data_IF_593828770009
#
_entry.id   IF_593828770009
#
_cell.length_a   1.000
_cell.length_b   1.000
_cell.length_c   1.000
_cell.angle_alpha   90.00
_cell.angle_beta   90.00
_cell.angle_gamma   90.00
#
_symmetry.space_group_name_H-M   'P 1'
#
loop_
_entity.id
_entity.type
_entity.pdbx_description
1 polymer ?
#
# COMPACT_ATOMS: atom_id res chain seq x y z
N UNK A 1 32.21 1.72 -3.56
CA UNK A 1 31.17 0.98 -4.09
C UNK A 1 30.13 0.39 -3.89
N UNK A 2 29.17 1.31 -3.94
CA UNK A 2 27.68 1.61 -2.66
C UNK A 2 26.87 0.34 -3.41
N UNK A 3 26.85 -1.04 -2.88
CA UNK A 3 25.62 -2.06 -2.94
C UNK A 3 24.79 -1.79 -2.63
N UNK A 4 23.85 -1.30 -3.28
CA UNK A 4 22.36 -1.26 -2.99
C UNK A 4 21.78 -3.06 -3.35
N UNK A 5 21.31 -2.99 -2.01
CA UNK A 5 20.52 -4.59 -1.83
C UNK A 5 19.00 -4.47 -2.51
N UNK A 6 18.53 -5.69 -2.40
CA UNK A 6 17.00 -5.36 -2.86
C UNK A 6 16.57 -5.43 -1.86
N UNK A 7 15.57 -3.86 -1.89
CA UNK A 7 14.29 -3.30 -0.74
C UNK A 7 13.34 -4.70 -0.25
N UNK A 8 13.97 -4.44 0.85
CA UNK A 8 12.52 -5.61 1.30
C UNK A 8 11.46 -5.32 1.23
N UNK A 9 9.85 -6.05 0.58
CA UNK A 9 8.70 -5.37 0.39
C UNK A 9 8.12 -5.21 1.90
N UNK A 10 7.28 -4.13 2.02
CA UNK A 10 6.70 -4.09 3.70
C UNK A 10 5.26 -4.35 3.52
N UNK A 11 5.10 -5.57 3.68
CA UNK A 11 3.46 -5.98 3.34
C UNK A 11 2.68 -5.43 4.87
N UNK A 12 1.56 -5.38 4.89
CA UNK A 12 0.37 -5.09 5.85
C UNK A 12 -0.38 -6.20 6.02
N UNK A 13 -1.57 -6.02 6.98
CA UNK A 13 -2.75 -7.11 7.50
C UNK A 13 -3.86 -6.10 7.51
N UNK A 14 -4.68 -6.57 7.09
CA UNK A 14 -6.00 -5.92 7.90
C UNK A 14 -7.12 -7.56 8.16
N UNK A 15 -8.15 -6.86 8.46
CA UNK A 15 -8.96 -8.04 8.68
C UNK A 15 -10.34 -8.10 7.98
N UNK A 16 -11.28 -9.34 7.15
CA UNK A 16 -12.10 -9.13 6.59
C UNK A 16 -13.74 -9.23 6.94
N UNK A 17 -13.38 -9.85 8.55
CA UNK A 17 -14.78 -9.40 8.71
C UNK A 17 -14.86 -8.56 10.36
N UNK A 18 -15.80 -7.76 11.05
CA UNK A 18 -16.20 -7.91 12.51
C UNK A 18 -15.77 -8.91 13.31
N UNK A 19 -15.05 -8.32 14.51
CA UNK A 19 -14.45 -9.56 15.37
C UNK A 19 -14.64 -8.80 16.71
N UNK A 20 -15.13 -9.26 17.87
CA UNK A 20 -14.89 -8.65 18.98
C UNK A 20 -13.74 -9.64 20.10
N UNK A 21 -12.71 -8.43 19.90
CA UNK A 21 -11.67 -8.75 20.69
C UNK A 21 -11.70 -8.63 22.73
N UNK A 22 -11.83 -9.96 23.01
CA UNK A 22 -11.38 -9.87 24.98
C UNK A 22 -9.57 -10.00 25.66
N UNK A 23 -9.72 -9.02 26.14
CA UNK A 23 -8.21 -9.05 26.93
C UNK A 23 -8.43 -8.59 27.94
N UNK A 24 -8.41 -9.59 28.97
CA UNK A 24 -8.10 -9.73 30.62
C UNK A 24 -6.38 -10.31 31.21
N UNK A 25 -6.07 -9.39 32.14
CA UNK A 25 -5.13 -9.33 33.03
C UNK A 25 -5.49 -9.19 34.08
N UNK A 26 -5.12 -10.23 34.80
CA UNK A 26 -5.45 -10.18 36.23
C UNK A 26 -4.01 -11.16 37.21
N UNK A 27 -2.46 -10.79 37.03
CA UNK A 27 -1.64 -11.36 37.89
C UNK A 27 -1.60 -11.16 39.11
N UNK A 28 -1.76 -11.86 39.95
CA UNK A 28 -2.23 -11.38 41.65
C UNK A 28 -2.92 -10.54 42.09
N UNK A 29 -2.05 -8.88 42.14
CA UNK A 29 -2.94 -7.88 42.43
C UNK A 29 -3.29 -7.19 41.57
N UNK A 30 -3.04 -7.41 40.33
CA UNK A 30 -3.70 -6.56 38.88
C UNK A 30 -5.13 -7.29 38.80
N UNK A 31 -6.36 -6.12 38.12
CA UNK A 31 -7.26 -7.05 37.38
C UNK A 31 -7.59 -5.64 36.13
N UNK A 32 -7.50 -6.08 34.96
CA UNK A 32 -8.35 -4.75 33.80
C UNK A 32 -8.81 -6.09 33.02
N UNK A 33 -9.94 -5.83 32.91
CA UNK A 33 -10.44 -6.16 31.72
C UNK A 33 -11.25 -5.32 30.41
N UNK A 34 -10.90 -5.91 29.10
CA UNK A 34 -11.19 -4.81 27.69
C UNK A 34 -11.79 -5.46 26.79
N UNK A 35 -13.12 -5.10 25.42
CA UNK A 35 -13.75 -5.65 24.80
C UNK A 35 -13.75 -4.67 24.05
N UNK A 36 -13.00 -5.04 22.76
CA UNK A 36 -12.83 -3.84 22.02
C UNK A 36 -13.73 -4.85 20.35
N UNK A 37 -14.53 -3.81 19.60
CA UNK A 37 -14.75 -4.45 18.34
C UNK A 37 -13.96 -4.07 17.46
N UNK A 38 -13.34 -5.03 16.84
CA UNK A 38 -12.44 -4.44 15.60
C UNK A 38 -13.51 -4.87 13.95
N UNK A 39 -13.55 -3.95 13.21
CA UNK A 39 -14.18 -3.76 11.80
C UNK A 39 -13.02 -3.38 10.86
N UNK A 40 -13.62 -3.91 10.01
CA UNK A 40 -12.76 -3.94 8.76
C UNK A 40 -12.72 -1.97 8.24
N UNK A 41 -11.79 -1.24 8.36
CA UNK A 41 -11.89 -0.05 8.06
C UNK A 41 -11.57 0.16 6.38
N UNK A 42 -12.02 1.83 6.01
CA UNK A 42 -11.63 1.91 4.39
C UNK A 42 -10.00 1.80 3.82
N UNK A 43 -9.54 1.16 2.94
CA UNK A 43 -8.53 1.11 2.58
C UNK A 43 -7.50 2.53 2.79
N UNK A 44 -6.25 2.80 3.41
CA UNK A 44 -5.45 3.57 4.00
C UNK A 44 -6.07 4.35 4.98
N UNK A 45 -7.04 4.35 5.83
CA UNK A 45 -7.51 4.63 6.74
C UNK A 45 -6.66 4.46 7.93
N UNK A 46 -6.09 3.37 8.39
CA UNK A 46 -4.89 3.26 9.20
C UNK A 46 -5.35 1.99 10.44
N UNK A 47 -5.15 2.86 11.70
CA UNK A 47 -6.36 2.71 12.72
C UNK A 47 -6.82 4.11 13.17
N UNK A 48 -8.30 3.38 13.02
CA UNK A 48 -9.66 3.85 14.00
C UNK A 48 -9.66 3.63 14.93
N UNK A 49 -10.06 5.07 16.23
CA UNK A 49 -10.34 4.24 17.88
C UNK A 49 -11.93 4.80 17.73
N UNK A 50 -12.63 4.46 18.32
CA UNK A 50 -13.57 4.88 18.67
C UNK A 50 -14.01 4.15 20.44
N UNK A 51 -15.17 5.20 21.15
CA UNK A 51 -15.63 3.95 22.12
C UNK A 51 -17.25 4.73 22.25
N UNK A 52 -17.61 3.36 22.50
CA UNK A 52 -19.36 2.91 22.83
C UNK A 52 -19.30 2.81 24.04
N UNK A 53 -18.77 2.55 25.23
CA UNK A 53 -18.60 2.27 26.11
C UNK A 53 -18.58 3.55 27.32
N UNK A 54 -20.38 3.14 27.41
CA UNK A 54 -20.57 4.21 29.01
C UNK A 54 -20.15 4.52 29.74
N UNK A 55 -19.53 5.75 30.27
CA UNK A 55 -19.00 6.54 31.86
C UNK A 55 -19.24 5.73 33.13
N UNK A 56 -20.47 4.88 33.30
CA UNK A 56 -20.79 4.53 34.33
C UNK A 56 -20.34 3.38 34.64
N UNK A 57 -19.80 2.65 33.53
CA UNK A 57 -19.26 1.10 33.12
C UNK A 57 -17.68 1.37 33.59
N UNK A 58 -17.20 2.00 32.74
CA UNK A 58 -15.93 2.47 32.92
C UNK A 58 -15.68 3.95 32.80
N UNK A 59 -14.84 4.17 33.64
CA UNK A 59 -14.14 5.73 33.90
C UNK A 59 -13.74 6.26 32.48
N UNK A 60 -14.25 7.11 32.19
CA UNK A 60 -13.38 8.22 31.06
C UNK A 60 -12.43 8.15 30.87
N UNK A 61 -11.66 8.38 32.18
CA UNK A 61 -9.83 8.39 31.70
C UNK A 61 -9.16 6.79 31.47
N UNK A 62 -9.76 5.90 32.02
CA UNK A 62 -9.37 4.45 31.86
C UNK A 62 -9.92 4.72 29.91
N UNK A 63 -11.12 4.78 29.22
CA UNK A 63 -11.26 4.56 28.12
C UNK A 63 -10.71 5.43 27.48
N UNK A 64 -10.12 6.59 27.74
CA UNK A 64 -9.12 7.49 26.92
C UNK A 64 -7.25 6.81 27.19
N UNK A 65 -7.21 5.87 28.17
CA UNK A 65 -5.89 5.56 28.54
C UNK A 65 -5.92 4.08 27.67
N UNK A 66 -7.50 3.38 27.42
CA UNK A 66 -7.35 2.08 26.21
C UNK A 66 -6.92 2.71 25.12
N UNK A 67 -7.53 4.20 24.23
CA UNK A 67 -7.80 4.31 23.23
C UNK A 67 -6.21 4.52 23.21
N UNK A 68 -5.21 5.56 23.81
CA UNK A 68 -3.76 5.99 23.77
C UNK A 68 -2.92 4.48 23.03
N UNK A 69 -3.50 3.31 23.89
CA UNK A 69 -2.57 1.81 23.95
C UNK A 69 -3.11 1.45 22.84
N UNK A 70 -4.43 1.70 22.10
CA UNK A 70 -4.62 0.91 21.00
C UNK A 70 -3.68 1.47 19.92
N UNK A 71 -3.19 2.95 19.33
CA UNK A 71 -2.00 3.56 18.90
C UNK A 71 -0.67 4.26 18.90
N UNK A 72 -0.36 4.08 20.52
CA UNK A 72 0.73 4.01 20.94
C UNK A 72 1.99 3.23 20.15
N UNK A 73 1.52 2.35 19.42
CA UNK A 73 2.32 1.29 18.92
C UNK A 73 2.05 0.43 17.80
N UNK A 74 2.45 0.03 16.82
CA UNK A 74 1.95 -1.31 15.46
C UNK A 74 1.77 -2.30 16.05
N UNK A 75 0.43 -2.86 16.05
CA UNK A 75 -0.03 -4.08 16.14
C UNK A 75 0.31 -4.95 15.25
N UNK A 76 1.17 -6.06 15.57
CA UNK A 76 1.26 -7.43 14.67
C UNK A 76 0.10 -8.11 14.22
N UNK A 77 0.14 -7.90 12.94
CA UNK A 77 -0.95 -8.91 12.45
C UNK A 77 -0.66 -10.75 12.97
N UNK A 78 -1.54 -11.26 12.33
CA UNK A 78 -1.34 -12.87 12.71
C UNK A 78 -1.47 -13.70 11.77
N UNK A 79 -0.99 -12.63 10.23
CA UNK A 79 -0.64 -14.11 8.89
C UNK A 79 1.43 -14.09 9.17
N UNK A 80 1.75 -13.10 9.15
CA UNK A 80 2.73 -12.18 8.64
C UNK A 80 4.01 -11.90 10.19
N UNK A 81 2.74 -11.46 10.66
CA UNK A 81 3.85 -10.31 11.58
C UNK A 81 3.47 -8.85 11.10
N UNK A 82 3.26 -9.01 10.03
CA UNK A 82 3.51 -7.05 9.31
C UNK A 82 2.33 -6.56 10.42
N UNK A 83 2.53 -5.26 10.28
CA UNK A 83 1.82 -4.21 11.08
C UNK A 83 0.30 -4.21 10.82
N UNK A 84 -0.83 -4.18 11.50
CA UNK A 84 -2.14 -3.95 10.93
C UNK A 84 -2.13 -2.25 10.39
N UNK A 85 -3.39 -2.44 9.66
CA UNK A 85 -3.91 -1.31 9.13
C UNK A 85 -5.30 -1.48 9.12
N UNK A 86 -5.63 -0.42 8.57
CA UNK A 86 -7.51 -0.77 7.80
C UNK A 86 -8.53 -0.86 9.10
N UNK A 87 -8.57 -0.80 10.05
CA UNK A 87 -8.71 -1.33 11.07
C UNK A 87 -9.63 -0.27 12.23
N UNK A 88 -11.26 -0.32 12.02
CA UNK A 88 -11.49 0.87 13.41
C UNK A 88 -11.55 -0.63 14.72
N UNK A 89 -11.20 0.44 15.52
CA UNK A 89 -11.14 -0.43 16.88
C UNK A 89 -12.07 0.30 17.88
N UNK A 90 -13.30 -0.17 17.99
CA UNK A 90 -14.57 0.54 19.21
C UNK A 90 -14.35 -0.15 20.36
N UNK A 91 -14.00 0.44 21.32
CA UNK A 91 -14.16 0.68 23.12
C UNK A 91 -15.46 -0.12 23.07
N UNK A 92 -15.83 -1.18 23.60
CA UNK A 92 -17.38 -1.93 23.93
C UNK A 92 -17.37 -1.37 25.34
N UNK A 93 -16.63 -1.82 26.40
CA UNK A 93 -16.74 -1.98 27.43
C UNK A 93 -15.32 -2.63 28.21
N UNK A 94 -15.17 -2.55 29.30
CA UNK A 94 -14.43 -2.91 29.91
C UNK A 94 -14.50 -2.67 31.63
N UNK A 95 -13.68 -3.50 32.67
CA UNK A 95 -13.60 -3.59 33.74
C UNK A 95 -12.63 -3.22 34.50
N UNK A 96 -12.45 -2.02 35.59
CA UNK A 96 -11.43 -1.85 36.78
C UNK A 96 -12.00 -2.34 37.86
N UNK A 97 -10.98 -2.63 38.88
CA UNK A 97 -10.69 -3.04 39.98
C UNK A 97 -10.22 -1.74 40.83
N UNK A 98 -11.30 -1.00 41.67
CA UNK A 98 -11.06 0.07 42.71
C UNK A 98 -9.64 0.24 43.36
N UNK A 99 -8.97 -0.92 43.82
CA UNK A 99 -7.73 -1.53 44.67
C UNK A 99 -6.57 -2.12 43.97
N UNK A 100 -7.09 -2.73 42.62
CA UNK A 100 -6.10 -3.48 41.74
C UNK A 100 -5.75 -3.30 40.50
N UNK A 101 -6.29 -1.94 39.97
CA UNK A 101 -6.04 -1.35 38.47
C UNK A 101 -5.16 -0.79 38.59
N UNK A 102 -3.96 -0.54 37.65
CA UNK A 102 -3.32 0.57 37.28
C UNK A 102 -3.35 0.29 35.93
N UNK A 103 -2.54 1.76 35.24
CA UNK A 103 -2.85 2.44 34.05
C UNK A 103 -1.78 1.08 32.80
N UNK A 104 -1.14 0.80 33.74
CA UNK A 104 -0.21 -0.92 33.01
C UNK A 104 -1.09 -2.10 32.86
N UNK A 105 -2.08 -1.92 33.94
CA UNK A 105 -2.93 -3.43 33.60
C UNK A 105 -3.65 -3.08 31.89
N UNK A 106 -4.73 -2.27 31.98
CA UNK A 106 -5.30 -1.70 30.54
C UNK A 106 -4.59 -2.08 29.41
N UNK A 107 -2.88 -1.24 29.80
CA UNK A 107 -1.69 -1.96 28.52
C UNK A 107 -1.89 -3.62 27.97
N UNK A 108 -1.78 -4.27 29.21
CA UNK A 108 -1.94 -5.54 28.89
C UNK A 108 -2.88 -6.02 28.16
N UNK A 109 -4.57 -5.71 29.08
CA UNK A 109 -5.25 -6.11 28.52
C UNK A 109 -5.82 -5.82 27.10
N UNK A 110 -5.71 -4.26 26.89
CA UNK A 110 -5.59 -4.01 25.09
C UNK A 110 -4.73 -4.47 23.80
N UNK A 111 -3.61 -5.07 24.40
CA UNK A 111 -2.86 -5.37 23.47
C UNK A 111 -3.20 -7.18 23.21
N UNK A 112 -3.99 -8.16 24.88
CA UNK A 112 -4.90 -9.13 24.50
C UNK A 112 -5.70 -8.65 23.83
N UNK A 113 -6.59 -8.15 24.10
CA UNK A 113 -7.74 -8.04 23.55
C UNK A 113 -7.84 -8.05 21.98
N UNK A 114 -6.73 -6.80 21.55
CA UNK A 114 -6.84 -7.11 20.04
C UNK A 114 -6.02 -8.22 19.40
N UNK A 115 -4.79 -8.98 20.06
CA UNK A 115 -4.57 -10.28 19.70
C UNK A 115 -5.41 -10.74 19.73
N UNK A 116 -6.55 -11.56 20.67
CA UNK A 116 -7.41 -12.20 20.46
C UNK A 116 -8.30 -12.12 19.42
N UNK A 117 -8.85 -10.85 19.21
CA UNK A 117 -9.52 -10.70 17.90
C UNK A 117 -9.18 -11.06 16.72
N UNK A 118 -7.87 -10.77 16.75
CA UNK A 118 -6.88 -11.15 15.26
C UNK A 118 -6.99 -12.93 15.00
N UNK A 119 -6.91 -13.16 16.34
CA UNK A 119 -7.06 -14.82 15.81
C UNK A 119 -8.12 -15.62 15.98
N UNK A 120 -9.22 -14.90 15.84
CA UNK A 120 -10.62 -15.46 16.20
C UNK A 120 -11.45 -14.72 14.75
N UNK A 121 -10.63 -14.49 13.67
CA UNK A 121 -11.41 -13.73 12.85
C UNK A 121 -10.49 -13.85 11.25
N UNK A 122 -10.78 -13.83 10.31
CA UNK A 122 -10.43 -13.58 8.42
C UNK A 122 -9.05 -12.68 8.49
N UNK A 123 -8.09 -13.03 8.42
CA UNK A 123 -6.89 -11.48 8.31
C UNK A 123 -6.76 -12.07 6.99
N UNK A 124 -5.96 -10.93 6.61
CA UNK A 124 -5.87 -10.67 4.69
C UNK A 124 -4.84 -9.50 5.06
N UNK A 125 -3.42 -10.13 3.83
CA UNK A 125 -2.58 -9.67 3.47
C UNK A 125 -3.01 -8.58 2.22
N UNK A 126 -2.20 -7.57 2.51
CA UNK A 126 -1.71 -6.11 1.49
C UNK A 126 -0.59 -6.19 0.87
N UNK A 127 -0.33 -6.03 0.09
CA UNK A 127 1.00 -5.42 -0.73
C UNK A 127 0.89 -4.09 -1.08
N UNK A 128 2.17 -3.73 -0.98
CA UNK A 128 2.31 -2.12 -1.74
C UNK A 128 1.91 -2.20 -2.87
N UNK A 129 1.51 -1.25 -3.49
CA UNK A 129 1.31 -0.72 -4.82
C UNK A 129 2.11 0.23 -5.20
N UNK A 130 2.39 -0.05 -6.70
CA UNK A 130 2.88 1.44 -7.20
C UNK A 130 1.42 2.09 -8.46
N UNK A 131 1.72 3.43 -8.41
CA UNK A 131 0.87 4.14 -9.66
C UNK A 131 2.29 4.15 -10.47
N UNK A 132 1.55 3.75 -11.13
CA UNK A 132 3.12 4.20 -13.02
C UNK A 132 2.44 4.53 -13.51
N UNK A 133 3.32 5.48 -14.57
CA UNK A 133 3.40 6.13 -15.92
C UNK A 133 4.13 5.77 -16.27
N UNK A 134 3.97 5.26 -17.69
CA UNK A 134 5.00 4.69 -19.03
C UNK A 134 4.83 4.99 -20.19
N UNK A 135 6.18 5.86 -20.08
CA UNK A 135 6.27 6.16 -21.78
C UNK A 135 6.94 5.13 -22.86
N UNK A 136 6.27 5.11 -23.95
CA UNK A 136 7.03 4.41 -24.60
C UNK A 136 6.56 4.66 -26.23
N UNK A 137 7.90 4.28 -26.87
CA UNK A 137 7.21 4.60 -28.49
C UNK A 137 6.10 3.32 -29.04
N UNK A 138 5.33 4.00 -29.93
CA UNK A 138 4.17 3.28 -30.10
C UNK A 138 4.10 1.49 -30.74
N UNK A 139 5.40 1.53 -31.53
CA UNK A 139 5.94 0.14 -31.84
C UNK A 139 5.81 -0.75 -30.73
N UNK A 140 6.30 -0.06 -29.43
CA UNK A 140 6.63 -1.24 -28.39
C UNK A 140 5.76 -0.76 -27.55
N UNK A 141 4.21 -0.39 -27.32
CA UNK A 141 3.03 -0.25 -26.88
C UNK A 141 2.21 -1.57 -26.44
N UNK A 142 2.18 -2.53 -27.54
CA UNK A 142 2.31 -4.08 -27.14
C UNK A 142 2.66 -5.08 -26.58
N UNK A 143 4.08 -4.77 -26.88
CA UNK A 143 4.84 -5.65 -25.84
C UNK A 143 4.66 -4.72 -24.02
N UNK A 144 4.53 -3.34 -24.12
CA UNK A 144 4.37 -3.10 -22.95
C UNK A 144 2.93 -3.37 -22.12
N UNK A 145 2.15 -3.57 -22.79
CA UNK A 145 0.98 -3.90 -22.39
C UNK A 145 1.14 -5.27 -22.01
N UNK A 146 1.80 -6.27 -22.44
CA UNK A 146 2.18 -7.84 -22.81
C UNK A 146 3.12 -7.57 -21.11
N UNK A 147 3.95 -7.20 -21.26
CA UNK A 147 4.57 -7.52 -19.49
C UNK A 147 4.29 -6.82 -18.52
N UNK A 148 3.33 -5.04 -18.39
CA UNK A 148 2.66 -5.04 -17.34
C UNK A 148 1.33 -6.06 -17.05
N UNK A 149 0.64 -6.70 -17.94
CA UNK A 149 -0.13 -8.11 -17.48
C UNK A 149 0.12 -8.93 -16.51
N UNK A 150 1.53 -9.55 -17.24
CA UNK A 150 2.22 -10.34 -17.27
C UNK A 150 2.97 -10.14 -15.38
N UNK A 151 2.98 -8.39 -14.98
CA UNK A 151 3.52 -8.45 -13.90
C UNK A 151 1.96 -7.88 -12.61
N UNK A 152 1.26 -7.99 -13.23
CA UNK A 152 -0.35 -7.84 -12.30
C UNK A 152 -0.68 -6.58 -12.28
N UNK A 153 -0.21 -5.92 -13.83
CA UNK A 153 -0.44 -4.55 -13.34
C UNK A 153 -1.54 -4.05 -14.16
N UNK A 154 -2.19 -3.22 -13.95
CA UNK A 154 -4.09 -2.97 -14.20
C UNK A 154 -3.42 -1.56 -14.77
N UNK A 155 -3.85 -1.13 -16.04
CA UNK A 155 -3.68 -0.58 -16.76
C UNK A 155 -4.76 0.43 -17.56
N UNK A 156 -4.69 1.61 -17.76
CA UNK A 156 -6.29 2.80 -18.95
C UNK A 156 -5.63 2.18 -20.20
N UNK A 157 -6.25 3.04 -21.05
CA UNK A 157 -6.47 2.69 -22.42
C UNK A 157 -5.16 3.66 -22.47
N UNK A 158 -4.21 3.38 -23.52
CA UNK A 158 -2.76 4.08 -23.88
C UNK A 158 -3.52 5.26 -24.31
N UNK A 159 -2.25 6.22 -23.99
CA UNK A 159 -2.83 7.84 -25.06
C UNK A 159 -1.33 7.67 -25.97
N UNK A 160 -2.22 8.10 -26.90
CA UNK A 160 -1.10 8.34 -28.13
C UNK A 160 -0.61 9.78 -28.37
N UNK A 161 0.53 9.90 -27.86
CA UNK A 161 0.94 11.35 -28.26
C UNK A 161 2.17 11.72 -29.59
N UNK A 162 1.48 11.94 -30.77
CA UNK A 162 1.84 12.71 -31.71
C UNK A 162 3.26 13.02 -31.64
N UNK A 163 3.79 12.78 -32.45
CA UNK A 163 5.75 13.10 -32.40
C UNK A 163 5.64 14.55 -33.14
N UNK A 164 6.32 15.21 -32.76
CA UNK A 164 6.26 16.88 -33.46
C UNK A 164 6.44 16.83 -34.70
N UNK A 165 6.18 16.89 -35.75
CA UNK A 165 6.68 17.29 -36.99
C UNK A 165 7.22 18.42 -36.88
N UNK A 166 8.77 18.50 -37.09
CA UNK A 166 9.35 20.11 -37.11
C UNK A 166 9.52 19.99 -38.69
N UNK A 167 8.64 20.75 -38.86
CA UNK A 167 8.00 21.59 -40.22
C UNK A 167 9.83 22.21 -40.81
N UNK A 168 9.59 20.87 -41.60
CA UNK A 168 10.97 21.45 -42.72
C UNK A 168 10.02 22.79 -43.70
N UNK A 169 10.74 23.88 -43.23
CA UNK A 169 10.72 25.01 -43.83
C UNK A 169 11.50 24.58 -44.99
N UNK A 170 10.94 24.50 -46.11
CA UNK A 170 11.26 23.98 -47.65
C UNK A 170 11.47 25.94 -48.07
N UNK A 171 12.55 26.26 -47.79
CA UNK A 171 13.40 27.02 -48.45
C UNK A 171 14.82 27.08 -48.49
N UNK A 172 15.60 25.75 -49.63
CA UNK A 172 16.25 25.82 -50.10
C UNK A 172 17.12 24.92 -50.58
N UNK A 173 16.20 24.74 -51.93
CA UNK A 173 16.70 24.31 -53.32
C UNK A 173 17.96 24.80 -53.57
N UNK A 174 19.29 23.33 -53.96
CA UNK A 174 19.74 23.59 -54.94
C UNK A 174 21.00 22.50 -54.63
N UNK A 175 20.80 21.49 -55.00
CA UNK A 175 22.55 20.50 -55.67
C UNK A 175 23.02 19.68 -54.88
N UNK A 176 23.13 18.57 -55.10
CA UNK A 176 23.84 17.68 -55.59
C UNK A 176 23.80 16.07 -54.84
N UNK A 177 23.30 15.52 -56.05
CA UNK A 177 22.79 13.73 -55.77
C UNK A 177 24.28 13.13 -55.72
N UNK A 178 24.58 12.43 -54.17
CA UNK A 178 25.75 11.37 -53.91
C UNK A 178 24.44 10.69 -53.08
N UNK A 179 24.44 9.55 -53.53
CA UNK A 179 23.86 8.55 -52.69
C UNK A 179 24.63 7.76 -51.54
N UNK A 180 23.55 8.09 -50.38
CA UNK A 180 23.67 7.56 -49.13
C UNK A 180 22.14 7.46 -49.25
N UNK A 181 21.70 6.19 -48.73
CA UNK A 181 19.98 5.62 -48.01
C UNK A 181 19.96 6.50 -46.42
N UNK A 182 19.99 7.29 -46.18
CA UNK A 182 19.32 7.91 -44.64
C UNK A 182 18.39 6.97 -44.73
N UNK A 183 18.15 5.97 -43.65
CA UNK A 183 17.28 5.27 -43.19
C UNK A 183 16.58 6.71 -42.56
N UNK A 184 15.46 6.99 -43.35
CA UNK A 184 14.39 8.10 -42.28
C UNK A 184 13.96 7.57 -40.84
N UNK A 185 14.28 7.75 -39.77
CA UNK A 185 14.25 7.96 -38.47
C UNK A 185 12.95 7.95 -38.71
N UNK A 186 11.88 7.25 -38.93
CA UNK A 186 10.20 7.99 -38.84
C UNK A 186 10.33 7.75 -37.38
N UNK A 187 10.06 9.33 -36.97
CA UNK A 187 9.71 9.45 -35.49
C UNK A 187 8.47 9.32 -35.04
N UNK A 188 8.84 7.94 -34.42
CA UNK A 188 7.12 7.08 -34.20
C UNK A 188 7.00 7.75 -32.99
N UNK A 189 5.79 8.71 -32.69
CA UNK A 189 5.12 9.40 -31.65
C UNK A 189 5.17 8.22 -30.18
N UNK A 190 4.41 8.99 -29.85
CA UNK A 190 4.97 8.20 -27.89
C UNK A 190 3.57 7.67 -27.85
N UNK A 191 3.41 6.82 -27.18
CA UNK A 191 2.41 6.77 -26.03
C UNK A 191 2.62 6.01 -24.74
N UNK A 192 1.61 6.93 -23.96
CA UNK A 192 1.52 6.70 -22.36
C UNK A 192 0.48 5.90 -21.33
N UNK A 193 1.18 5.31 -21.02
CA UNK A 193 0.42 4.14 -20.15
C UNK A 193 0.19 4.04 -18.81
N UNK A 194 -0.86 4.72 -18.10
CA UNK A 194 -1.05 4.98 -16.45
C UNK A 194 -1.78 3.72 -15.99
N UNK A 195 -1.47 3.32 -14.70
CA UNK A 195 -2.22 2.30 -14.29
C UNK A 195 -1.14 1.73 -12.53
N UNK A 196 -1.75 1.09 -12.07
CA UNK A 196 -1.82 0.16 -10.97
C UNK A 196 -0.92 -0.83 -10.69
N UNK A 197 0.30 -1.50 -9.99
CA UNK A 197 1.28 -3.21 -10.30
C UNK A 197 1.52 -3.01 -8.90
N UNK A 198 1.83 -3.96 -8.55
CA UNK A 198 2.13 -4.25 -7.11
C UNK A 198 3.44 -4.12 -7.18
N UNK A 199 4.02 -3.78 -6.26
CA UNK A 199 5.70 -2.91 -5.99
C UNK A 199 7.02 -4.35 -6.19
N UNK A 200 6.54 -5.58 -5.49
CA UNK A 200 7.33 -6.91 -6.11
C UNK A 200 7.64 -6.82 -7.12
N UNK A 201 6.22 -6.67 -8.76
CA UNK A 201 6.62 -7.26 -9.95
C UNK A 201 7.72 -6.04 -10.43
N UNK A 202 7.51 -5.33 -10.03
CA UNK A 202 7.91 -3.65 -10.82
C UNK A 202 9.77 -3.90 -10.50
N UNK A 203 9.84 -4.53 -9.90
CA UNK A 203 11.77 -3.63 -9.57
C UNK A 203 12.22 -3.81 -10.22
N UNK A 204 12.54 -4.61 -11.53
CA UNK A 204 13.00 -4.83 -12.38
C UNK A 204 12.81 -4.04 -13.68
N UNK A 205 11.87 -4.14 -13.85
CA UNK A 205 11.29 -3.41 -14.82
C UNK A 205 11.73 -2.19 -15.48
N UNK A 206 12.26 -1.19 -14.79
CA UNK A 206 12.90 0.21 -15.69
C UNK A 206 13.78 -0.32 -16.89
N UNK A 207 14.71 -1.21 -16.28
CA UNK A 207 15.38 -1.76 -16.80
C UNK A 207 14.93 -2.52 -18.13
N UNK A 208 14.24 -3.34 -18.04
CA UNK A 208 13.23 -4.17 -19.38
C UNK A 208 12.82 -2.84 -20.12
N UNK A 209 12.00 -1.98 -19.38
CA UNK A 209 11.89 -0.73 -20.94
C UNK A 209 12.72 -0.52 -21.77
N UNK A 210 14.04 0.08 -20.41
CA UNK A 210 15.56 0.47 -21.78
C UNK A 210 15.90 -0.36 -22.79
N UNK A 211 15.74 -1.51 -21.89
CA UNK A 211 16.17 -3.23 -23.25
C UNK A 211 15.44 -2.50 -24.28
N UNK A 212 14.12 -2.79 -23.94
CA UNK A 212 13.34 -2.85 -25.49
C UNK A 212 12.83 -1.94 -26.17
N UNK A 213 12.70 -0.62 -25.34
CA UNK A 213 12.58 0.82 -26.19
C UNK A 213 14.12 1.18 -27.11
N UNK A 214 15.28 0.65 -26.71
CA UNK A 214 16.90 1.30 -27.10
C UNK A 214 16.98 2.46 -26.27
N UNK A 215 16.43 2.48 -25.15
CA UNK A 215 16.59 4.07 -24.03
C UNK A 215 15.66 4.64 -24.45
N UNK A 216 14.69 4.47 -25.26
CA UNK A 216 13.34 5.59 -25.14
C UNK A 216 12.30 5.93 -24.32
N UNK A 217 12.15 4.50 -24.01
CA UNK A 217 11.23 4.65 -23.30
C UNK A 217 11.47 4.99 -21.41
N UNK A 218 10.50 5.62 -20.88
CA UNK A 218 10.62 6.40 -19.62
C UNK A 218 9.65 5.91 -18.63
N UNK A 219 9.63 5.40 -17.52
CA UNK A 219 8.92 4.81 -15.93
C UNK A 219 9.25 5.57 -15.14
N UNK A 220 8.28 6.14 -14.69
CA UNK A 220 7.88 6.82 -13.28
C UNK A 220 6.94 5.87 -12.63
N UNK A 221 7.47 5.98 -11.42
CA UNK A 221 6.72 5.02 -9.69
C UNK A 221 6.91 5.28 -9.10
N UNK A 222 5.44 5.79 -8.78
CA UNK A 222 4.94 6.46 -6.90
C UNK A 222 4.26 5.86 -6.37
N UNK A 223 4.28 5.31 -4.74
CA UNK A 223 3.77 4.92 -4.00
C UNK A 223 2.15 5.10 -4.21
N UNK A 224 1.43 4.35 -3.80
CA UNK A 224 0.22 4.10 -4.33
C UNK A 224 -0.73 3.23 -3.46
N UNK A 225 -0.33 3.33 -2.07
CA UNK A 225 -1.09 2.68 -1.47
C UNK A 225 -0.59 1.40 -1.23
N UNK A 226 -1.98 0.66 -0.28
CA UNK A 226 -2.13 -0.88 -0.53
C UNK A 226 -3.16 -1.92 -0.37
N UNK A 227 -2.58 -2.53 -1.90
CA UNK A 227 -4.37 -3.42 -2.14
C UNK A 227 -4.17 -5.38 -1.39
N UNK A 228 -4.78 -5.63 -1.99
CA UNK A 228 -5.14 -7.48 -1.20
C UNK A 228 -3.90 -7.98 -2.29
N UNK A 229 -3.25 -8.86 -1.37
CA UNK A 229 -2.45 -9.71 -2.26
C UNK A 229 -2.97 -10.61 -2.85
#
# INVERSE_FOLDING_TARGET
>A
VVVFGQGNIVYKETIAKPVEGVGHFEPLRHYAEVHLLLEPGEPGSGIEVASECSEDVLDLNWQRLIATHIVEREHPGVLTGSALTDVKITILTGRAHIKHTEGGDFRQATYRAIRQGLKSTESVLLEPMYAFTLEVPQDAVGRAMTDLKQRFGKFDTPEFVPGNEHMHDSSLSRGMRVGNTFASECITGMAVLHGTAPVATMQDYNTSVHAYTKGLGHLTLDLDGYDVC
#
